data_IF_096253091341
#
_entry.id   IF_096253091341
#
_cell.length_a   1.000
_cell.length_b   1.000
_cell.length_c   1.000
_cell.angle_alpha   90.00
_cell.angle_beta   90.00
_cell.angle_gamma   90.00
#
_symmetry.space_group_name_H-M   'P 1'
#
loop_
_entity.id
_entity.type
_entity.pdbx_description
1 polymer ?
#
# COMPACT_ATOMS: atom_id res chain seq x y z
N UNK A 1 40.00 22.51 39.61
CA UNK A 1 39.32 21.22 38.92
C UNK A 1 37.84 21.74 38.37
N UNK A 2 37.85 21.96 36.91
CA UNK A 2 36.62 22.75 35.85
C UNK A 2 35.92 21.16 35.29
N UNK A 3 34.66 21.18 36.30
CA UNK A 3 33.99 20.21 36.00
C UNK A 3 33.17 20.85 34.41
N UNK A 4 33.34 20.12 33.38
CA UNK A 4 32.86 20.14 31.93
C UNK A 4 31.77 19.22 32.32
N UNK A 5 30.67 20.66 32.09
CA UNK A 5 28.96 19.84 31.92
C UNK A 5 29.49 19.72 30.20
N UNK A 6 29.00 18.29 30.23
CA UNK A 6 28.78 17.57 28.37
C UNK A 6 27.36 18.16 28.42
N UNK A 7 26.91 18.84 27.77
CA UNK A 7 25.55 19.43 27.28
C UNK A 7 24.96 17.96 26.31
N UNK A 8 24.52 17.08 26.96
CA UNK A 8 23.78 16.03 25.68
C UNK A 8 22.97 16.33 24.83
N UNK A 9 23.16 16.41 23.61
CA UNK A 9 22.70 16.79 22.65
C UNK A 9 21.39 15.94 22.74
N UNK A 10 19.94 16.50 22.44
CA UNK A 10 18.77 15.38 21.85
C UNK A 10 19.27 14.79 20.96
N UNK A 11 19.35 13.47 20.71
CA UNK A 11 19.15 12.47 19.94
C UNK A 11 18.12 12.92 18.80
N UNK A 12 18.65 13.51 17.80
CA UNK A 12 17.47 14.02 16.63
C UNK A 12 16.89 12.39 16.51
N UNK A 13 15.82 12.60 16.56
CA UNK A 13 14.88 10.90 16.16
C UNK A 13 14.94 11.02 14.64
N UNK A 14 15.47 10.10 13.94
CA UNK A 14 15.65 9.70 12.57
C UNK A 14 14.06 10.21 12.17
N UNK A 15 13.90 11.58 11.26
CA UNK A 15 13.03 11.79 11.01
C UNK A 15 12.64 11.01 9.32
N UNK A 16 12.93 9.85 9.44
CA UNK A 16 12.53 9.11 8.42
C UNK A 16 11.56 8.27 9.47
N UNK A 17 11.23 7.87 10.36
CA UNK A 17 10.69 7.15 11.20
C UNK A 17 9.28 8.05 11.92
N UNK A 18 9.71 9.38 11.71
CA UNK A 18 8.37 10.65 12.24
C UNK A 18 7.15 10.18 11.43
N UNK A 19 6.11 10.02 11.81
CA UNK A 19 4.88 9.88 11.16
C UNK A 19 4.21 11.07 11.50
N UNK A 20 4.21 11.80 10.31
CA UNK A 20 3.45 13.31 10.01
C UNK A 20 1.88 12.96 10.58
N UNK A 21 1.38 12.02 9.44
CA UNK A 21 0.00 12.19 9.07
C UNK A 21 0.03 10.56 8.76
N UNK A 22 -0.83 9.60 9.28
CA UNK A 22 -1.60 8.24 9.07
C UNK A 22 -3.07 8.42 9.31
N UNK A 23 -3.49 7.62 7.92
CA UNK A 23 -4.40 7.83 7.25
C UNK A 23 -4.95 5.90 7.28
N UNK A 24 -5.72 5.16 7.90
CA UNK A 24 -6.10 3.89 7.71
C UNK A 24 -7.09 3.98 7.41
N UNK A 25 -7.67 2.96 6.56
CA UNK A 25 -9.12 2.58 7.04
C UNK A 25 -9.02 0.97 6.94
N UNK A 26 -10.00 0.30 7.48
CA UNK A 26 -9.29 -1.16 7.19
C UNK A 26 -10.84 -1.79 7.44
N UNK A 27 -11.36 -2.97 6.91
CA UNK A 27 -12.72 -4.13 6.86
C UNK A 27 -12.07 -5.49 7.84
N UNK A 28 -12.82 -6.01 7.99
CA UNK A 28 -12.51 -7.57 8.31
C UNK A 28 -11.44 -8.26 7.34
N UNK A 29 -11.15 -8.00 6.09
CA UNK A 29 -10.59 -8.61 5.25
C UNK A 29 -9.74 -7.80 4.27
N UNK A 30 -9.97 -6.46 4.64
CA UNK A 30 -9.18 -5.87 3.72
C UNK A 30 -8.50 -4.49 4.23
N UNK A 31 -7.20 -4.07 4.31
CA UNK A 31 -6.46 -2.63 4.67
C UNK A 31 -6.06 -1.89 4.18
N UNK A 32 -6.17 -0.64 3.99
CA UNK A 32 -5.62 1.30 3.35
C UNK A 32 -5.21 1.25 3.85
N UNK A 33 -3.99 1.66 4.26
CA UNK A 33 -3.14 2.78 4.82
C UNK A 33 -1.82 3.59 4.24
N UNK A 34 -2.13 4.97 4.44
CA UNK A 34 -1.58 5.90 4.08
C UNK A 34 -0.90 6.71 4.94
N UNK A 35 0.49 6.99 4.75
CA UNK A 35 1.62 7.29 5.86
C UNK A 35 2.50 8.18 5.17
N UNK A 36 2.06 9.59 5.94
CA UNK A 36 2.88 10.65 5.25
C UNK A 36 4.48 11.10 6.32
N UNK A 37 5.66 10.86 6.07
CA UNK A 37 6.66 10.77 7.46
C UNK A 37 7.25 12.31 6.97
N UNK A 38 7.77 12.72 8.21
CA UNK A 38 8.66 13.99 8.17
C UNK A 38 9.73 14.40 7.12
N UNK A 39 10.45 13.32 6.63
CA UNK A 39 11.38 13.51 5.69
C UNK A 39 10.34 13.90 4.25
N UNK A 40 9.01 13.48 4.21
CA UNK A 40 8.34 13.55 3.20
C UNK A 40 8.40 12.58 2.40
N UNK A 41 8.64 11.03 2.75
CA UNK A 41 8.08 9.98 2.37
C UNK A 41 6.61 9.93 2.46
N UNK A 42 6.04 9.55 1.53
CA UNK A 42 4.49 9.16 1.62
C UNK A 42 4.97 7.51 1.69
N UNK A 43 4.15 6.54 2.54
CA UNK A 43 3.91 5.06 2.14
C UNK A 43 2.51 4.72 2.26
N UNK A 44 2.24 3.96 1.42
CA UNK A 44 1.13 3.17 1.17
C UNK A 44 0.78 1.89 1.41
N UNK A 45 0.37 1.02 1.80
CA UNK A 45 -0.32 0.19 2.24
C UNK A 45 -1.42 -0.68 1.88
N UNK A 46 -2.26 -1.40 0.70
CA UNK A 46 -3.43 -1.18 0.78
C UNK A 46 -3.59 -3.36 -0.05
N UNK A 47 -4.24 -3.34 0.42
CA UNK A 47 -4.81 -4.75 -0.06
C UNK A 47 -5.78 -5.87 1.02
N UNK A 48 -5.78 -7.04 0.62
CA UNK A 48 -6.04 -7.93 1.52
C UNK A 48 -5.09 -8.16 2.81
N UNK A 49 -5.91 -8.21 4.01
CA UNK A 49 -5.09 -7.86 5.25
C UNK A 49 -4.29 -9.86 5.48
N UNK A 50 -2.88 -9.64 5.64
CA UNK A 50 -1.69 -10.07 5.37
C UNK A 50 -1.24 -10.41 3.51
N UNK A 51 -1.76 -9.60 3.04
CA UNK A 51 -1.27 -9.64 1.13
C UNK A 51 -1.05 -8.51 0.96
N UNK A 52 -0.86 -7.70 1.83
CA UNK A 52 -1.21 -6.02 1.30
C UNK A 52 -0.13 -5.36 0.36
N UNK A 53 -0.19 -4.68 -0.46
CA UNK A 53 0.53 -4.10 -1.51
C UNK A 53 1.29 -2.82 -0.82
N UNK A 54 3.13 -2.65 -0.96
CA UNK A 54 3.34 -1.90 -0.60
C UNK A 54 3.85 -0.46 -2.14
N UNK A 55 3.34 0.61 -1.54
CA UNK A 55 4.16 1.89 -2.41
C UNK A 55 4.60 2.76 -1.54
N UNK A 56 5.63 3.41 -2.06
CA UNK A 56 6.38 4.39 -1.75
C UNK A 56 6.51 5.47 -2.91
N UNK A 57 6.42 6.55 -2.33
CA UNK A 57 6.50 8.26 -2.83
C UNK A 57 7.63 8.71 -2.55
N UNK A 58 8.11 9.75 -2.73
CA UNK A 58 8.83 11.03 -2.01
C UNK A 58 8.12 12.58 -2.49
N UNK A 59 7.92 13.22 -1.72
CA UNK A 59 7.53 14.51 -1.96
C UNK A 59 9.08 15.54 -2.25
N UNK A 60 8.99 16.22 -3.42
CA UNK A 60 9.85 17.63 -2.76
C UNK A 60 9.84 18.29 -2.19
N UNK A 61 10.62 18.86 -1.41
CA UNK A 61 10.56 20.03 0.06
C UNK A 61 9.20 21.10 -0.27
N UNK A 62 9.04 21.71 -1.39
CA UNK A 62 8.06 22.41 -1.54
C UNK A 62 6.90 22.16 -1.99
N UNK A 63 6.38 20.71 -2.34
CA UNK A 63 5.49 20.40 -1.73
C UNK A 63 4.89 19.73 -0.35
N UNK A 64 6.16 18.91 0.35
CA UNK A 64 6.01 18.47 2.19
C UNK A 64 5.72 19.52 2.43
N UNK A 65 5.94 20.98 2.40
CA UNK A 65 6.10 22.15 2.66
C UNK A 65 4.68 22.81 2.48
N UNK A 66 4.44 22.93 1.66
CA UNK A 66 2.53 22.89 1.19
C UNK A 66 1.52 22.17 2.00
N UNK A 67 1.93 20.85 1.73
CA UNK A 67 1.14 19.84 2.55
C UNK A 67 0.99 20.22 4.06
N UNK A 68 2.32 20.38 4.56
CA UNK A 68 2.17 20.42 5.83
C UNK A 68 1.10 22.09 6.38
N UNK A 69 1.75 22.99 5.47
CA UNK A 69 0.61 24.55 5.72
C UNK A 69 -0.48 24.32 5.91
N UNK A 70 -1.00 23.46 5.14
CA UNK A 70 -2.42 22.77 4.62
C UNK A 70 -2.97 22.35 5.73
N UNK A 71 -2.25 21.33 6.11
CA UNK A 71 -2.68 20.44 7.41
C UNK A 71 -2.39 21.60 8.61
N UNK A 72 -1.84 22.55 8.82
CA UNK A 72 -1.85 23.42 9.98
C UNK A 72 -2.84 24.46 10.05
N UNK A 73 -3.16 24.47 8.87
CA UNK A 73 -3.95 25.98 8.52
C UNK A 73 -5.77 25.07 9.24
N UNK A 74 -5.72 23.72 9.30
CA UNK A 74 -6.76 23.43 9.93
C UNK A 74 -7.15 23.31 11.33
N UNK A 75 -8.13 23.85 11.91
CA UNK A 75 -8.53 24.13 13.91
C UNK A 75 -9.37 22.34 13.80
N UNK A 76 -8.90 21.53 14.45
CA UNK A 76 -9.48 20.29 14.89
C UNK A 76 -9.73 20.30 16.29
N UNK A 77 -9.17 21.55 17.21
CA UNK A 77 -9.51 21.48 18.73
C UNK A 77 -10.91 20.91 19.12
N UNK A 78 -12.28 21.77 17.88
CA UNK A 78 -13.60 20.76 18.31
C UNK A 78 -14.02 19.79 17.69
N UNK A 79 -12.92 18.89 16.62
CA UNK A 79 -13.18 18.09 16.10
C UNK A 79 -13.37 16.95 16.94
N UNK A 80 -14.72 16.67 17.01
CA UNK A 80 -14.65 14.66 17.78
C UNK A 80 -15.13 14.32 17.03
N UNK A 81 -14.33 12.71 17.45
CA UNK A 81 -14.73 11.57 16.87
C UNK A 81 -16.16 11.36 17.09
N UNK A 82 -16.86 10.84 16.29
CA UNK A 82 -18.09 9.94 16.30
C UNK A 82 -18.01 8.96 17.43
N UNK A 83 -19.14 9.23 18.24
CA UNK A 83 -18.91 7.98 19.63
C UNK A 83 -19.16 6.71 19.34
N UNK A 84 -19.65 6.03 18.13
CA UNK A 84 -19.51 4.87 17.55
C UNK A 84 -20.22 4.68 16.20
N UNK A 85 -19.47 4.11 15.05
CA UNK A 85 -19.98 4.17 13.68
C UNK A 85 -20.52 2.62 13.50
N UNK A 86 -21.46 2.67 12.54
CA UNK A 86 -21.90 1.46 12.00
C UNK A 86 -21.04 0.02 12.14
N UNK A 87 -21.65 -1.19 12.71
CA UNK A 87 -20.69 -2.25 12.64
C UNK A 87 -21.17 -3.17 11.70
N UNK A 88 -19.90 -3.58 11.09
CA UNK A 88 -20.47 -5.14 10.67
C UNK A 88 -18.94 -5.40 9.27
N UNK A 89 -18.65 -6.90 9.06
CA UNK A 89 -17.58 -7.44 8.14
C UNK A 89 -17.05 -6.17 6.89
N UNK A 90 -18.01 -5.46 6.47
CA UNK A 90 -17.64 -4.91 4.97
C UNK A 90 -17.43 -3.39 5.67
N UNK A 91 -18.06 -3.14 6.76
CA UNK A 91 -17.81 -1.19 6.95
C UNK A 91 -16.49 -1.23 7.38
N UNK A 92 -16.46 -0.02 6.55
CA UNK A 92 -14.62 0.52 6.39
C UNK A 92 -14.45 1.22 7.98
N UNK A 93 -13.61 1.21 9.25
CA UNK A 93 -13.68 1.83 10.20
C UNK A 93 -11.83 2.62 9.58
N UNK A 94 -12.08 3.39 9.95
CA UNK A 94 -10.92 4.20 9.55
C UNK A 94 -10.58 5.28 10.74
N UNK A 95 -9.12 5.53 11.02
CA UNK A 95 -8.22 6.21 11.71
C UNK A 95 -7.57 6.87 11.14
N UNK A 96 -7.66 8.19 11.99
CA UNK A 96 -6.57 9.30 11.55
C UNK A 96 -5.44 9.68 12.37
N UNK A 97 -4.56 10.07 12.31
CA UNK A 97 -3.35 10.15 13.57
C UNK A 97 -2.39 11.45 12.48
N UNK A 98 -2.56 12.80 13.24
CA UNK A 98 -2.05 13.85 12.94
C UNK A 98 -1.03 13.88 14.03
N UNK A 99 -0.04 14.14 13.57
CA UNK A 99 1.27 14.61 14.42
C UNK A 99 1.91 16.00 13.76
N UNK A 100 1.55 17.13 13.96
CA UNK A 100 2.32 18.05 13.17
C UNK A 100 3.79 18.67 14.38
N UNK A 101 5.11 18.94 13.38
CA UNK A 101 6.12 19.86 14.25
C UNK A 101 5.56 20.65 15.31
N UNK A 102 5.95 20.03 16.96
CA UNK A 102 5.78 21.15 17.62
C UNK A 102 4.05 21.23 18.10
N UNK A 103 3.18 20.26 17.73
CA UNK A 103 1.96 20.17 18.06
C UNK A 103 1.84 18.58 18.29
N UNK A 104 0.71 18.34 20.08
CA UNK A 104 0.66 16.75 20.47
C UNK A 104 -0.17 16.03 19.07
N UNK A 105 0.05 14.44 19.48
CA UNK A 105 -0.95 13.46 18.56
C UNK A 105 -2.34 13.97 18.80
N UNK A 106 -2.96 13.95 17.53
CA UNK A 106 -4.34 14.13 17.44
C UNK A 106 -4.79 12.51 16.79
N UNK A 107 -5.82 11.75 17.01
CA UNK A 107 -6.21 10.61 17.16
C UNK A 107 -7.52 10.96 17.22
N UNK A 108 -8.77 10.43 15.63
CA UNK A 108 -9.59 10.26 15.40
C UNK A 108 -9.96 8.86 14.72
N UNK A 109 -11.34 8.33 15.08
CA UNK A 109 -12.08 7.42 14.81
C UNK A 109 -13.24 8.09 14.07
N UNK A 110 -13.19 7.39 12.53
CA UNK A 110 -13.80 7.77 11.73
C UNK A 110 -15.03 6.54 10.91
N UNK A 111 -16.51 6.20 10.41
CA UNK A 111 -16.39 5.60 9.72
C UNK A 111 -16.38 6.31 8.04
N UNK A 112 -16.54 5.53 6.70
CA UNK A 112 -16.15 5.60 5.86
C UNK A 112 -17.27 6.94 5.30
N UNK A 113 -18.04 6.46 5.91
CA UNK A 113 -19.54 7.67 5.04
C UNK A 113 -19.95 8.36 5.76
N UNK A 114 -19.19 8.54 7.12
CA UNK A 114 -19.60 9.33 8.66
C UNK A 114 -19.93 10.70 8.15
N UNK A 115 -20.70 11.27 8.53
CA UNK A 115 -20.34 13.16 8.38
C UNK A 115 -19.69 13.74 8.98
N UNK A 116 -18.58 13.83 8.45
CA UNK A 116 -17.13 14.92 9.24
C UNK A 116 -17.46 16.03 9.35
N UNK A 117 -16.73 17.13 10.33
CA UNK A 117 -16.63 18.28 10.23
C UNK A 117 -15.84 19.14 9.13
N UNK A 118 -16.21 19.86 8.96
CA UNK A 118 -15.23 20.42 7.70
C UNK A 118 -13.85 20.46 7.83
N UNK A 119 -13.20 20.76 9.06
CA UNK A 119 -12.01 20.04 9.08
C UNK A 119 -11.08 19.85 8.89
N UNK A 120 -12.15 18.24 9.57
CA UNK A 120 -11.31 16.83 9.34
C UNK A 120 -11.78 16.66 8.13
N UNK A 121 -12.66 16.82 7.57
CA UNK A 121 -13.14 16.26 5.98
C UNK A 121 -11.67 16.73 4.90
N UNK A 122 -10.91 18.18 5.46
CA UNK A 122 -10.36 18.70 4.60
C UNK A 122 -9.03 17.58 4.88
N UNK A 123 -8.29 17.29 6.04
CA UNK A 123 -7.72 16.49 6.58
C UNK A 123 -7.59 15.55 6.07
N UNK A 124 -8.88 14.22 5.98
CA UNK A 124 -9.01 13.47 4.87
C UNK A 124 -8.98 13.51 3.53
N UNK A 125 -9.28 14.76 2.98
CA UNK A 125 -9.04 14.95 1.93
C UNK A 125 -7.63 15.07 1.45
N UNK A 126 -6.78 15.52 2.24
CA UNK A 126 -5.24 15.65 2.45
C UNK A 126 -4.51 14.58 1.86
N UNK A 127 -4.90 13.42 2.87
CA UNK A 127 -4.61 12.17 2.89
C UNK A 127 -5.23 11.23 1.90
N UNK A 128 -6.27 11.62 1.07
CA UNK A 128 -6.27 10.62 -0.09
C UNK A 128 -5.85 11.20 -1.28
N UNK A 129 -5.13 12.60 -1.43
CA UNK A 129 -4.55 13.23 -2.12
C UNK A 129 -2.81 12.88 -2.08
N UNK A 130 -2.83 12.30 -0.88
CA UNK A 130 -0.97 11.55 -0.89
C UNK A 130 -1.58 9.93 -1.16
N UNK A 131 -2.42 9.79 -1.07
CA UNK A 131 -2.85 8.44 -1.43
C UNK A 131 -2.19 8.78 -3.15
N UNK A 132 -2.79 9.38 -3.93
CA UNK A 132 -3.05 9.60 -5.44
C UNK A 132 -1.43 9.98 -6.32
N UNK A 133 -0.75 9.90 -4.83
CA UNK A 133 0.58 10.40 -5.36
C UNK A 133 1.65 9.00 -5.25
N UNK A 134 1.10 7.91 -5.03
CA UNK A 134 1.50 7.08 -4.12
C UNK A 134 1.12 6.12 -5.14
N UNK A 135 2.33 5.42 -6.84
CA UNK A 135 2.11 4.34 -7.13
C UNK A 135 2.23 3.53 -6.54
N UNK A 136 1.27 2.31 -6.75
CA UNK A 136 1.25 1.24 -5.57
C UNK A 136 2.49 0.56 -7.26
N UNK A 137 3.64 0.02 -6.85
CA UNK A 137 4.45 -1.04 -7.36
C UNK A 137 3.69 -2.41 -7.56
N UNK A 138 3.09 -2.61 -8.34
CA UNK A 138 2.55 -3.69 -8.93
C UNK A 138 3.93 -4.32 -8.97
N UNK A 139 3.90 -5.37 -7.84
CA UNK A 139 5.11 -6.62 -7.85
C UNK A 139 4.74 -6.65 -9.29
N UNK A 140 6.06 -7.48 -9.81
CA UNK A 140 6.52 -7.20 -11.08
C UNK A 140 5.50 -8.14 -11.85
N UNK A 141 5.04 -8.03 -12.49
CA UNK A 141 3.63 -8.36 -12.51
C UNK A 141 3.06 -8.77 -14.39
N UNK A 142 3.86 -8.55 -15.04
CA UNK A 142 4.35 -8.79 -16.58
C UNK A 142 5.12 -10.01 -16.40
N UNK A 143 5.27 -10.87 -17.18
CA UNK A 143 5.90 -11.27 -18.31
C UNK A 143 7.09 -11.15 -18.40
N UNK A 144 8.28 -11.00 -18.12
CA UNK A 144 9.40 -10.40 -18.73
C UNK A 144 9.37 -10.11 -20.25
N UNK A 145 9.84 -8.84 -20.58
CA UNK A 145 9.77 -8.92 -22.44
C UNK A 145 10.85 -9.75 -22.97
N UNK A 146 10.08 -10.17 -23.87
CA UNK A 146 10.98 -11.79 -23.93
C UNK A 146 11.25 -13.13 -23.58
N UNK A 147 10.38 -13.16 -22.41
CA UNK A 147 10.32 -14.41 -21.43
C UNK A 147 9.77 -15.51 -22.76
N UNK A 148 10.82 -16.87 -22.72
CA UNK A 148 10.34 -17.61 -22.91
C UNK A 148 10.17 -18.79 -21.84
N UNK A 149 9.31 -19.44 -22.04
CA UNK A 149 8.70 -20.21 -21.29
C UNK A 149 9.59 -21.51 -21.12
N UNK A 150 9.32 -21.68 -19.76
CA UNK A 150 10.33 -23.16 -19.39
C UNK A 150 9.40 -24.28 -18.44
N UNK A 151 9.94 -25.83 -18.26
CA UNK A 151 9.31 -26.58 -17.28
C UNK A 151 9.54 -25.78 -15.81
N UNK A 152 8.88 -25.97 -14.89
CA UNK A 152 8.98 -25.53 -13.99
C UNK A 152 9.05 -24.38 -13.27
N UNK A 153 8.48 -23.13 -13.96
CA UNK A 153 8.41 -21.79 -14.28
C UNK A 153 6.75 -21.64 -13.83
N UNK A 154 6.40 -21.31 -12.48
CA UNK A 154 4.94 -20.74 -11.95
C UNK A 154 4.80 -19.75 -12.55
N UNK A 155 3.53 -19.42 -12.99
CA UNK A 155 2.75 -18.31 -13.70
C UNK A 155 1.45 -18.41 -13.20
N UNK A 156 1.48 -16.70 -13.22
CA UNK A 156 -0.49 -16.24 -13.04
C UNK A 156 -1.02 -16.03 -13.92
N UNK A 157 -2.51 -16.92 -13.33
CA UNK A 157 -3.29 -16.43 -14.84
C UNK A 157 -4.21 -15.36 -14.20
N UNK A 158 -4.24 -14.29 -15.97
CA UNK A 158 -4.98 -13.13 -15.84
C UNK A 158 -6.36 -13.45 -15.72
N UNK A 159 -7.34 -14.43 -15.79
CA UNK A 159 -8.78 -13.92 -15.61
C UNK A 159 -8.60 -14.37 -14.22
N UNK A 160 -8.13 -14.46 -13.18
CA UNK A 160 -8.70 -15.34 -11.70
C UNK A 160 -7.28 -15.21 -10.61
N UNK A 161 -6.35 -14.90 -11.15
CA UNK A 161 -5.30 -15.00 -10.69
C UNK A 161 -4.84 -16.25 -10.09
N UNK A 162 -5.42 -17.16 -10.19
CA UNK A 162 -4.95 -18.76 -10.06
C UNK A 162 -3.48 -18.95 -10.29
N UNK A 163 -2.55 -20.13 -9.91
CA UNK A 163 -1.01 -20.15 -9.90
C UNK A 163 -1.07 -21.23 -10.99
N UNK A 164 -0.45 -21.41 -11.77
CA UNK A 164 -0.11 -22.68 -12.76
C UNK A 164 1.19 -22.99 -12.88
N UNK A 165 1.97 -24.10 -13.21
CA UNK A 165 3.52 -24.32 -13.38
C UNK A 165 2.93 -25.23 -14.49
N UNK A 166 4.17 -24.37 -15.62
CA UNK A 166 4.80 -25.15 -16.88
C UNK A 166 4.94 -26.56 -16.24
N UNK A 167 4.38 -27.90 -16.65
CA UNK A 167 5.22 -29.25 -16.31
C UNK A 167 5.62 -29.44 -17.82
N UNK A 168 5.21 -29.20 -18.88
CA UNK A 168 5.62 -29.88 -20.23
C UNK A 168 5.49 -28.89 -21.71
N UNK A 169 6.07 -29.60 -22.82
CA UNK A 169 5.82 -28.99 -24.05
C UNK A 169 5.15 -29.85 -24.96
N UNK A 170 4.18 -29.43 -26.10
CA UNK A 170 4.20 -30.49 -26.67
C UNK A 170 5.20 -31.24 -28.20
N UNK A 171 4.81 -32.03 -28.35
CA UNK A 171 5.90 -32.51 -29.56
C UNK A 171 6.11 -31.47 -30.57
N UNK A 172 5.38 -30.89 -30.89
CA UNK A 172 5.86 -29.94 -31.93
C UNK A 172 6.13 -28.52 -31.45
N UNK A 173 6.00 -28.24 -29.99
CA UNK A 173 6.91 -26.98 -29.57
C UNK A 173 6.07 -25.88 -29.43
N UNK A 174 4.37 -25.92 -30.27
CA UNK A 174 3.83 -24.59 -30.06
C UNK A 174 2.76 -24.87 -29.03
N UNK A 175 2.65 -25.91 -28.10
CA UNK A 175 2.07 -25.87 -26.85
C UNK A 175 2.60 -25.71 -25.59
N UNK A 176 1.75 -25.42 -24.24
CA UNK A 176 2.56 -25.20 -23.23
C UNK A 176 1.19 -26.17 -22.29
N UNK A 177 1.72 -27.14 -21.99
CA UNK A 177 1.18 -28.18 -20.76
C UNK A 177 1.49 -27.39 -19.13
N UNK A 178 0.30 -26.97 -18.80
CA UNK A 178 0.26 -26.41 -17.05
C UNK A 178 -0.28 -27.39 -16.06
N UNK A 179 0.23 -27.12 -14.82
CA UNK A 179 -0.64 -27.62 -13.36
C UNK A 179 -0.97 -26.57 -12.82
N UNK A 180 -2.15 -26.49 -12.77
CA UNK A 180 -2.63 -25.83 -11.40
C UNK A 180 -1.77 -26.15 -9.85
N UNK A 181 -1.67 -24.86 -8.95
CA UNK A 181 -1.18 -25.68 -8.29
C UNK A 181 -1.89 -25.39 -7.33
N UNK A 182 -2.80 -24.03 -7.52
CA UNK A 182 -4.26 -24.07 -6.44
C UNK A 182 -5.23 -24.71 -6.39
N UNK A 183 -5.54 -25.25 -7.59
CA UNK A 183 -6.72 -26.49 -8.23
C UNK A 183 -6.01 -27.68 -9.02
N UNK A 184 -6.13 -28.88 -8.50
CA UNK A 184 -5.91 -29.78 -9.64
C UNK A 184 -6.57 -29.58 -10.97
N UNK A 185 -6.11 -28.89 -11.69
CA UNK A 185 -6.37 -28.82 -13.23
C UNK A 185 -5.19 -28.89 -13.90
N UNK A 186 -5.62 -29.16 -14.79
CA UNK A 186 -4.28 -29.07 -16.04
C UNK A 186 -5.09 -28.76 -17.12
N UNK A 187 -4.05 -27.49 -17.63
CA UNK A 187 -4.08 -26.60 -18.67
C UNK A 187 -3.37 -26.57 -19.80
N UNK A 188 -3.71 -26.83 -20.94
CA UNK A 188 -3.51 -26.73 -22.71
C UNK A 188 -3.41 -25.45 -22.98
N UNK A 189 -2.31 -24.74 -23.37
CA UNK A 189 -2.11 -23.41 -23.91
C UNK A 189 -1.36 -23.16 -25.24
N UNK A 190 -1.45 -22.81 -26.32
CA UNK A 190 -0.23 -22.27 -27.45
C UNK A 190 0.35 -21.12 -27.02
N UNK A 191 1.42 -21.62 -27.30
CA UNK A 191 2.64 -20.75 -26.44
C UNK A 191 2.45 -19.00 -26.92
N UNK A 192 2.13 -18.69 -28.22
CA UNK A 192 1.59 -16.97 -28.58
C UNK A 192 0.50 -16.48 -27.88
N UNK A 193 -0.26 -17.55 -26.90
CA UNK A 193 -1.65 -16.83 -26.35
C UNK A 193 -0.71 -17.06 -24.88
N UNK A 194 0.28 -17.44 -24.58
CA UNK A 194 0.50 -17.67 -23.20
C UNK A 194 0.04 -16.39 -22.27
N UNK A 195 0.99 -15.39 -22.93
CA UNK A 195 1.09 -13.45 -22.29
C UNK A 195 -0.26 -13.26 -22.75
N UNK A 196 -1.51 -13.79 -23.04
CA UNK A 196 -2.70 -13.15 -23.18
C UNK A 196 -3.63 -13.83 -21.96
N UNK A 197 -3.07 -14.78 -21.47
CA UNK A 197 -3.46 -15.83 -20.78
C UNK A 197 -3.11 -15.37 -19.05
N UNK A 198 -1.49 -15.40 -18.88
CA UNK A 198 -0.75 -15.23 -18.26
C UNK A 198 -0.25 -14.28 -17.95
N UNK A 199 -0.06 -13.02 -16.63
CA UNK A 199 0.39 -12.19 -16.50
C UNK A 199 1.65 -11.91 -15.75
N UNK A 200 2.13 -12.95 -14.73
CA UNK A 200 3.33 -12.74 -14.09
C UNK A 200 3.90 -14.13 -13.67
N UNK A 201 5.35 -13.71 -13.93
CA UNK A 201 6.10 -14.90 -13.43
C UNK A 201 6.70 -14.90 -12.32
N UNK A 202 5.94 -15.90 -11.46
CA UNK A 202 5.95 -15.89 -9.89
C UNK A 202 7.11 -16.57 -9.35
N UNK A 203 7.41 -17.50 -10.04
CA UNK A 203 8.92 -18.24 -9.07
C UNK A 203 9.37 -19.15 -10.61
N UNK A 204 10.91 -19.75 -10.20
CA UNK A 204 11.28 -20.56 -11.70
C UNK A 204 12.13 -21.46 -10.19
N UNK A 205 12.06 -22.69 -10.70
CA UNK A 205 12.63 -23.97 -10.37
C UNK A 205 13.92 -23.81 -11.06
N UNK A 206 15.00 -23.58 -10.63
CA UNK A 206 16.45 -23.82 -10.97
C UNK A 206 16.32 -25.95 -11.24
#
# INVERSE_FOLDING_TARGET
>A
MAILLLAALPAQGDDRSTEILRYECRTDVARRETTLFANGTIRLRKGQIGNEKMGLAELAPDKLEGFLNRLAAEDLAEAKSPDKGPEGAWVERCELRLQLPGKDLQTFQLGQYDRLPLSLSHVVHIAQELEKKVTIVKEAGDLPAGYEPRPGDVLKHAGDGNRFRIVAFTSDGKGIELEGIDQPIELYVPKDQLRKKFTALLSRQE
#
